data_IF_319453101854
#
_entry.id   IF_319453101854
#
_cell.length_a   1.000
_cell.length_b   1.000
_cell.length_c   1.000
_cell.angle_alpha   90.00
_cell.angle_beta   90.00
_cell.angle_gamma   90.00
#
_symmetry.space_group_name_H-M   'P 1'
#
loop_
_entity.id
_entity.type
_entity.pdbx_description
1 polymer ?
#
# COMPACT_ATOMS: atom_id res chain seq x y z
N UNK A 1 2.90 -6.51 17.79
CA UNK A 1 2.73 -6.91 16.30
C UNK A 1 1.97 -6.08 16.24
N UNK A 2 2.27 -5.11 14.98
CA UNK A 2 1.27 -4.19 14.78
C UNK A 2 0.57 -4.86 13.18
N UNK A 3 -0.77 -4.87 13.24
CA UNK A 3 -1.68 -4.99 12.44
C UNK A 3 -1.76 -4.08 10.74
N UNK A 4 -2.44 -4.79 9.71
CA UNK A 4 -2.38 -3.89 8.80
C UNK A 4 -3.26 -2.48 9.12
N UNK A 5 -4.41 -2.73 10.07
CA UNK A 5 -4.83 -1.57 10.51
C UNK A 5 -3.63 -0.13 11.02
N UNK A 6 -2.65 -0.46 11.56
CA UNK A 6 -1.82 0.36 12.13
C UNK A 6 -0.97 0.86 11.14
N UNK A 7 -0.89 0.39 9.55
CA UNK A 7 -0.45 0.97 8.71
C UNK A 7 -1.13 1.84 7.62
N UNK A 8 -2.69 1.60 7.84
CA UNK A 8 -3.78 2.14 6.97
C UNK A 8 -3.12 3.70 6.69
N UNK A 9 -3.38 4.73 8.15
CA UNK A 9 -3.07 5.56 8.42
C UNK A 9 -1.62 5.93 8.03
N UNK A 10 -0.41 5.44 8.06
CA UNK A 10 0.86 5.70 7.80
C UNK A 10 1.53 6.41 6.13
N UNK A 11 2.22 6.95 6.12
CA UNK A 11 2.37 7.29 4.74
C UNK A 11 3.28 6.34 4.02
N UNK A 12 2.99 6.32 2.73
CA UNK A 12 3.56 4.79 2.44
C UNK A 12 5.03 4.50 1.79
N UNK A 13 5.53 5.88 1.87
CA UNK A 13 7.35 5.86 1.85
C UNK A 13 7.93 4.86 3.30
N UNK A 14 6.91 5.36 4.23
CA UNK A 14 7.64 4.84 6.22
C UNK A 14 7.30 3.47 5.66
N UNK A 15 6.36 2.52 5.20
CA UNK A 15 5.63 1.67 4.95
C UNK A 15 7.02 0.61 3.95
N UNK A 16 7.08 1.42 3.12
CA UNK A 16 7.97 0.77 2.03
C UNK A 16 9.37 0.78 2.38
N UNK A 17 10.17 1.88 3.32
CA UNK A 17 11.04 1.44 4.03
C UNK A 17 11.27 0.56 4.93
N UNK A 18 10.59 0.48 5.83
CA UNK A 18 10.22 -0.69 6.32
C UNK A 18 9.97 -2.27 5.69
N UNK A 19 8.96 -2.45 4.97
CA UNK A 19 8.35 -3.14 4.15
C UNK A 19 8.90 -3.26 2.60
N UNK A 20 9.93 -3.15 1.68
CA UNK A 20 10.01 -3.51 0.47
C UNK A 20 9.29 -3.84 -0.03
N UNK A 21 8.70 -5.08 0.11
CA UNK A 21 7.34 -5.86 -0.16
C UNK A 21 6.21 -5.59 -0.73
N UNK A 22 5.85 -4.59 -0.01
CA UNK A 22 4.82 -3.16 -0.47
C UNK A 22 4.97 -2.75 -1.59
N UNK A 23 5.86 -2.17 -2.29
CA UNK A 23 6.28 -1.75 -3.05
C UNK A 23 6.13 -2.69 -4.53
N UNK A 24 6.36 -4.05 -4.56
CA UNK A 24 6.03 -4.83 -5.39
C UNK A 24 5.06 -5.00 -5.79
N UNK A 25 4.29 -5.29 -4.52
CA UNK A 25 2.59 -5.66 -4.48
C UNK A 25 2.15 -4.32 -5.14
N UNK A 26 1.98 -3.23 -4.82
CA UNK A 26 1.33 -2.18 -5.12
C UNK A 26 1.59 -1.69 -6.66
N UNK A 27 2.72 -2.17 -7.22
CA UNK A 27 3.38 -2.19 -8.37
C UNK A 27 2.90 -3.47 -9.24
N UNK A 28 2.45 -4.26 -9.09
CA UNK A 28 1.60 -5.19 -9.94
C UNK A 28 0.34 -5.13 -9.98
N UNK A 29 -0.70 -4.16 -9.33
CA UNK A 29 -1.87 -3.36 -9.56
C UNK A 29 -1.83 -2.31 -10.27
N UNK A 30 -0.50 -1.52 -10.67
CA UNK A 30 -0.03 -0.50 -11.31
C UNK A 30 -0.05 0.64 -10.79
N UNK A 31 -0.07 0.67 -9.36
CA UNK A 31 0.24 1.25 -8.14
C UNK A 31 1.47 1.86 -7.89
N UNK A 32 1.71 2.95 -8.36
CA UNK A 32 3.44 3.70 -8.31
C UNK A 32 3.40 5.13 -7.97
N UNK A 33 3.57 3.99 -6.73
CA UNK A 33 3.72 4.84 -5.33
C UNK A 33 5.23 5.39 -4.90
N UNK A 34 6.30 4.59 -5.46
CA UNK A 34 7.67 5.08 -4.93
C UNK A 34 8.31 5.78 -5.86
N UNK A 35 7.52 6.62 -7.09
CA UNK A 35 8.37 7.78 -7.49
C UNK A 35 8.02 9.03 -7.21
N UNK A 36 6.90 8.51 -5.62
CA UNK A 36 6.65 9.88 -5.36
C UNK A 36 7.56 10.26 -3.81
N UNK A 37 8.62 11.07 -4.34
CA UNK A 37 9.13 11.85 -3.59
C UNK A 37 9.34 12.13 -1.86
N UNK A 38 7.51 12.60 -2.37
CA UNK A 38 7.30 13.53 -1.29
C UNK A 38 6.62 12.15 0.16
N UNK A 39 5.73 10.88 -0.69
CA UNK A 39 5.88 9.65 0.23
C UNK A 39 4.45 9.95 1.42
N UNK A 40 3.87 11.08 1.49
CA UNK A 40 3.12 11.08 2.35
C UNK A 40 1.41 10.62 2.56
N UNK A 41 1.55 10.00 0.94
CA UNK A 41 0.45 9.76 0.90
C UNK A 41 -0.21 8.45 1.41
N UNK A 42 -1.22 8.11 2.66
CA UNK A 42 -1.74 6.75 3.19
C UNK A 42 -2.04 5.91 2.40
N UNK A 43 -1.62 4.82 2.85
CA UNK A 43 -2.38 3.46 2.30
C UNK A 43 -3.23 3.04 1.48
N UNK A 44 -4.25 4.04 3.18
CA UNK A 44 -5.79 3.50 2.52
C UNK A 44 -6.24 4.94 1.38
N UNK A 45 -5.58 5.72 1.22
CA UNK A 45 -6.05 6.80 -0.06
C UNK A 45 -5.40 6.18 -0.99
N UNK A 46 -4.52 5.72 -1.07
CA UNK A 46 -3.46 5.27 -2.37
C UNK A 46 -4.50 4.05 -2.90
N UNK A 47 -4.96 3.15 -2.43
CA UNK A 47 -5.60 2.08 -2.91
C UNK A 47 -7.30 2.75 -3.11
N UNK A 48 -7.94 3.50 -2.58
CA UNK A 48 -9.09 4.14 -2.93
C UNK A 48 -9.04 5.41 -3.61
N UNK A 49 -7.86 5.76 -3.95
CA UNK A 49 -7.79 6.78 -5.08
C UNK A 49 -7.60 6.19 -6.11
N UNK A 50 -7.13 5.36 -6.77
CA UNK A 50 -6.86 4.35 -7.64
C UNK A 50 -8.16 3.78 -8.50
N UNK A 51 -8.36 3.39 -9.84
CA UNK A 51 -9.75 2.80 -10.31
C UNK A 51 -9.24 1.50 -10.80
N UNK A 52 -9.35 0.66 -9.34
CA UNK A 52 -9.30 -0.66 -9.62
C UNK A 52 -10.68 -1.11 -8.69
N UNK A 53 -10.72 -2.71 -9.29
CA UNK A 53 -12.06 -2.92 -9.04
C UNK A 53 -12.36 -3.62 -7.18
N UNK A 54 -13.12 -3.62 -6.46
CA UNK A 54 -13.43 -3.95 -5.08
C UNK A 54 -12.56 -5.50 -4.72
N UNK A 55 -12.78 -5.94 -5.83
CA UNK A 55 -12.31 -7.57 -5.60
C UNK A 55 -11.10 -7.38 -5.83
N UNK A 56 -10.11 -6.65 -6.68
CA UNK A 56 -8.74 -5.68 -6.42
C UNK A 56 -7.88 -5.84 -5.64
N UNK A 57 -8.85 -4.76 -4.82
CA UNK A 57 -8.93 -3.89 -3.39
C UNK A 57 -8.51 -4.84 -2.65
N UNK A 58 -9.69 -5.44 -2.38
CA UNK A 58 -9.35 -6.56 -1.03
C UNK A 58 -8.25 -7.57 -1.54
N UNK A 59 -7.67 -7.99 -2.72
CA UNK A 59 -6.90 -8.92 -2.93
C UNK A 59 -5.24 -8.43 -2.61
N UNK A 60 -5.53 -6.73 -2.88
CA UNK A 60 -4.41 -5.84 -2.84
C UNK A 60 -3.92 -5.92 -1.16
N UNK A 61 -5.36 -5.81 -0.36
CA UNK A 61 -4.99 -5.59 1.07
C UNK A 61 -4.40 -7.22 1.86
N UNK A 62 -5.46 -8.30 1.04
CA UNK A 62 -4.75 -9.34 1.53
C UNK A 62 -3.28 -9.54 1.47
N UNK A 63 -3.02 -9.32 0.31
CA UNK A 63 -1.06 -9.55 0.03
C UNK A 63 -0.41 -8.55 0.89
N UNK A 64 -1.21 -7.85 1.32
CA UNK A 64 -0.33 -6.00 1.96
C UNK A 64 -0.51 -6.56 3.26
N UNK A 65 -1.73 -7.27 4.00
CA UNK A 65 -1.86 -8.20 5.39
C UNK A 65 -0.30 -9.07 5.34
N UNK A 66 -0.11 -9.98 4.41
CA UNK A 66 0.54 -10.87 4.50
C UNK A 66 2.06 -10.89 4.64
N UNK A 67 2.74 -9.87 4.19
CA UNK A 67 3.62 -9.28 4.44
C UNK A 67 4.21 -7.92 5.46
N UNK A 68 3.07 -7.49 5.95
CA UNK A 68 3.28 -6.91 7.33
C UNK A 68 3.10 -7.22 8.63
#
# INVERSE_FOLDING_TARGET
>A
METLEDYLNRGIKEIIDSHPQVMDILNDYGIGCGACDVGTCLLKDIVSLHPISKEQEQALMNRIAAVL
#
